data_IF_259471588979
#
_entry.id   IF_259471588979
#
_cell.length_a   1.000
_cell.length_b   1.000
_cell.length_c   1.000
_cell.angle_alpha   90.00
_cell.angle_beta   90.00
_cell.angle_gamma   90.00
#
_symmetry.space_group_name_H-M   'P 1'
#
loop_
_entity.id
_entity.type
_entity.pdbx_description
1 polymer ?
#
# COMPACT_ATOMS: atom_id res chain seq x y z
N UNK A 1 -46.31 31.83 -17.70
CA UNK A 1 -45.48 30.95 -18.29
C UNK A 1 -44.48 31.28 -16.71
N UNK A 2 -44.14 30.90 -15.95
CA UNK A 2 -42.41 30.96 -14.90
C UNK A 2 -41.74 30.12 -15.59
N UNK A 3 -40.22 30.90 -16.49
CA UNK A 3 -39.44 30.06 -17.00
C UNK A 3 -39.08 29.65 -15.32
N UNK A 4 -38.42 28.27 -15.11
CA UNK A 4 -37.91 27.44 -14.22
C UNK A 4 -36.58 27.86 -14.85
N UNK A 5 -35.78 28.41 -14.21
CA UNK A 5 -34.17 28.40 -13.59
C UNK A 5 -33.64 27.34 -13.57
N UNK A 6 -33.06 26.07 -14.08
CA UNK A 6 -31.88 25.30 -13.69
C UNK A 6 -30.68 25.82 -13.25
N UNK A 7 -30.28 25.88 -12.32
CA UNK A 7 -29.28 26.00 -11.98
C UNK A 7 -28.39 25.17 -11.86
N UNK A 8 -27.36 24.47 -12.47
CA UNK A 8 -26.23 23.62 -12.79
C UNK A 8 -25.53 23.83 -11.63
N UNK A 9 -25.22 23.40 -10.55
CA UNK A 9 -24.35 23.49 -9.74
C UNK A 9 -22.91 22.86 -10.21
N UNK A 10 -22.10 23.50 -11.01
CA UNK A 10 -21.10 22.41 -11.16
C UNK A 10 -19.89 22.21 -9.87
N UNK A 11 -19.66 21.27 -9.49
CA UNK A 11 -19.11 20.98 -8.65
C UNK A 11 -18.13 20.12 -9.24
N UNK A 12 -16.78 21.61 -9.48
CA UNK A 12 -15.61 20.78 -9.78
C UNK A 12 -14.88 20.92 -8.39
N UNK A 13 -14.81 20.03 -7.92
CA UNK A 13 -13.69 19.99 -6.49
C UNK A 13 -12.29 18.98 -7.68
N UNK A 14 -11.49 20.01 -7.40
CA UNK A 14 -9.98 19.59 -7.90
C UNK A 14 -9.36 18.97 -7.17
N UNK A 15 -9.86 17.78 -6.92
CA UNK A 15 -8.70 16.66 -6.13
C UNK A 15 -7.46 16.67 -5.50
N UNK A 16 -6.61 17.80 -6.96
CA UNK A 16 -5.76 17.99 -6.44
C UNK A 16 -5.58 19.34 -6.05
N UNK A 17 -4.56 18.83 -4.87
CA UNK A 17 -4.03 19.66 -3.36
C UNK A 17 -3.15 20.92 -4.37
N UNK A 18 -3.81 22.38 -4.12
CA UNK A 18 -2.88 23.43 -4.06
C UNK A 18 -1.83 24.07 -3.13
N UNK A 19 -0.24 24.12 -3.16
CA UNK A 19 0.49 24.55 -2.53
C UNK A 19 0.65 26.10 -2.61
N UNK A 20 0.27 26.90 -2.17
CA UNK A 20 0.68 28.07 -2.30
C UNK A 20 1.41 29.22 -1.17
N UNK A 21 2.58 29.80 -1.16
CA UNK A 21 3.03 30.33 -0.93
C UNK A 21 2.24 31.64 -0.51
N UNK A 22 2.02 32.00 1.20
CA UNK A 22 1.22 33.07 1.55
C UNK A 22 2.11 33.94 1.93
N UNK A 23 2.71 35.36 1.44
CA UNK A 23 3.75 36.48 1.95
C UNK A 23 3.48 36.89 3.54
N UNK A 24 2.54 36.38 4.25
CA UNK A 24 2.57 36.66 5.84
C UNK A 24 2.62 35.61 6.35
N UNK A 25 2.84 33.95 5.57
CA UNK A 25 2.77 32.79 6.46
C UNK A 25 4.52 32.48 6.52
N UNK A 26 5.12 31.57 7.59
CA UNK A 26 5.98 30.68 7.33
C UNK A 26 6.05 29.64 7.36
N UNK A 27 4.89 29.13 7.34
CA UNK A 27 4.33 27.80 6.79
C UNK A 27 3.40 27.40 6.01
N UNK A 28 3.81 26.60 4.79
CA UNK A 28 3.42 26.38 3.65
C UNK A 28 2.24 25.08 3.95
N UNK A 29 0.86 25.85 3.71
CA UNK A 29 -0.23 24.42 4.01
C UNK A 29 -0.18 23.51 3.16
N UNK A 30 -0.50 21.94 3.36
CA UNK A 30 -0.87 21.00 2.97
C UNK A 30 -2.17 20.76 2.11
N UNK A 31 -2.31 21.55 1.15
CA UNK A 31 -3.78 22.05 0.75
C UNK A 31 -4.76 22.79 1.33
N UNK A 32 -6.01 23.43 0.68
CA UNK A 32 -6.34 24.31 1.09
C UNK A 32 -6.78 24.80 2.32
N UNK A 33 -7.33 23.55 2.68
CA UNK A 33 -7.38 23.41 3.82
C UNK A 33 -6.55 23.43 5.02
N UNK A 34 -5.37 22.76 4.95
CA UNK A 34 -4.29 22.32 5.52
C UNK A 34 -4.56 20.76 6.18
N UNK A 35 -5.66 20.13 5.50
CA UNK A 35 -6.16 18.98 5.67
C UNK A 35 -5.81 17.73 5.15
N UNK A 36 -5.06 18.08 3.86
CA UNK A 36 -5.21 16.77 2.80
C UNK A 36 -4.45 16.08 3.12
N UNK A 37 -3.62 15.62 3.94
CA UNK A 37 -3.18 14.35 4.49
C UNK A 37 -4.20 13.53 5.33
N UNK A 38 -5.21 14.49 6.08
CA UNK A 38 -6.30 13.59 6.75
C UNK A 38 -7.50 13.02 5.61
N UNK A 39 -7.42 13.95 4.26
CA UNK A 39 -8.31 13.40 3.41
C UNK A 39 -7.92 11.85 2.51
N UNK A 40 -6.41 11.67 2.47
CA UNK A 40 -5.81 10.85 2.57
C UNK A 40 -5.93 9.50 3.51
N UNK A 41 -5.41 10.41 4.63
CA UNK A 41 -6.08 8.86 5.56
C UNK A 41 -7.49 8.27 5.58
N UNK A 42 -8.50 9.58 5.44
CA UNK A 42 -9.92 9.12 5.25
C UNK A 42 -10.30 8.28 3.64
N UNK A 43 -9.80 8.41 2.71
CA UNK A 43 -9.16 7.14 1.59
C UNK A 43 -8.66 6.05 2.22
N UNK A 44 -8.13 6.12 3.11
CA UNK A 44 -6.86 4.66 3.19
C UNK A 44 -8.45 4.04 4.03
N UNK A 45 -8.87 4.37 4.96
CA UNK A 45 -9.34 3.91 5.69
C UNK A 45 -11.27 3.11 5.29
N UNK A 46 -11.61 4.58 4.54
CA UNK A 46 -12.86 4.19 3.92
C UNK A 46 -13.06 2.83 2.59
N UNK A 47 -11.93 2.79 2.04
CA UNK A 47 -11.86 1.40 0.62
C UNK A 47 -10.77 0.47 1.16
N UNK A 48 -11.47 -0.49 1.06
CA UNK A 48 -10.18 -1.89 1.39
C UNK A 48 -9.50 -2.80 0.47
N UNK A 49 -10.05 -2.13 -1.14
CA UNK A 49 -8.84 -2.00 -1.75
C UNK A 49 -7.74 -1.80 -1.86
N UNK A 50 -8.14 -0.01 -1.75
CA UNK A 50 -6.92 1.06 -1.25
C UNK A 50 -6.21 0.38 -0.25
N UNK A 51 -6.59 0.01 1.08
CA UNK A 51 -6.03 0.18 1.99
C UNK A 51 -5.06 -1.27 2.02
N UNK A 52 -5.36 -2.46 1.11
CA UNK A 52 -4.84 -4.04 0.84
C UNK A 52 -3.39 -3.39 0.28
N UNK A 53 -3.52 -2.31 -0.63
CA UNK A 53 -2.45 -2.54 -1.87
C UNK A 53 -1.70 -1.38 -0.67
N UNK A 54 -2.04 -0.12 -0.34
CA UNK A 54 -1.16 0.70 0.53
C UNK A 54 -0.20 -0.59 1.04
N UNK A 55 -1.40 -0.85 2.31
CA UNK A 55 -0.21 -1.84 3.41
C UNK A 55 0.73 -2.58 2.73
N UNK A 56 0.16 -3.89 1.64
CA UNK A 56 0.64 -4.78 1.52
C UNK A 56 2.22 -4.15 0.05
N UNK A 57 2.06 -3.02 -0.62
CA UNK A 57 3.31 -2.09 -1.08
C UNK A 57 3.97 -1.47 0.39
N UNK A 58 3.71 -1.18 0.62
CA UNK A 58 4.40 -0.74 2.61
C UNK A 58 5.40 -1.46 2.69
N UNK A 59 4.56 -3.20 3.11
CA UNK A 59 5.10 -4.20 3.88
C UNK A 59 6.46 -4.35 2.43
N UNK A 60 6.24 -4.52 0.82
CA UNK A 60 7.19 -5.02 0.03
C UNK A 60 8.58 -3.95 0.32
N UNK A 61 8.06 -2.32 0.48
CA UNK A 61 9.08 -1.73 0.75
C UNK A 61 10.41 -1.69 1.83
N UNK A 62 9.53 -1.98 3.05
CA UNK A 62 10.48 -2.25 3.69
C UNK A 62 10.74 -3.76 3.85
N UNK A 63 10.70 -4.84 3.26
CA UNK A 63 10.86 -6.19 3.37
C UNK A 63 11.14 -6.43 4.47
N UNK A 64 12.35 -7.30 4.66
CA UNK A 64 12.89 -8.20 6.10
C UNK A 64 13.74 -7.15 6.68
N UNK A 65 13.75 -5.77 6.37
CA UNK A 65 14.18 -4.59 6.90
C UNK A 65 15.69 -4.38 6.31
N UNK A 66 16.28 -3.43 7.22
CA UNK A 66 17.31 -2.80 6.16
C UNK A 66 18.33 -3.51 6.86
N UNK A 67 19.51 -3.83 5.36
CA UNK A 67 20.89 -4.82 5.72
C UNK A 67 21.70 -4.20 4.51
N UNK A 68 23.06 -4.54 4.42
CA UNK A 68 24.23 -4.25 4.37
C UNK A 68 24.77 -5.15 3.43
N UNK A 69 25.46 -5.01 2.01
CA UNK A 69 26.68 -6.11 1.64
C UNK A 69 27.90 -5.76 2.37
N UNK A 70 28.23 -6.91 2.62
CA UNK A 70 29.79 -7.09 3.35
C UNK A 70 29.67 -6.60 4.76
N UNK A 71 28.32 -6.86 5.79
CA UNK A 71 27.94 -6.47 7.01
C UNK A 71 28.81 -7.52 7.60
N UNK A 72 29.51 -8.62 7.53
CA UNK A 72 29.94 -9.61 8.51
C UNK A 72 31.92 -9.19 8.46
N UNK A 73 32.44 -8.25 7.24
CA UNK A 73 33.59 -7.61 7.34
C UNK A 73 33.72 -6.34 8.03
N UNK A 74 32.87 -5.36 8.32
CA UNK A 74 32.79 -4.56 8.72
C UNK A 74 31.36 -4.94 9.95
N UNK A 75 31.35 -5.60 10.81
CA UNK A 75 30.17 -6.01 12.22
C UNK A 75 30.13 -4.50 12.94
N UNK A 76 31.39 -3.29 13.20
CA UNK A 76 31.08 -2.07 13.98
C UNK A 76 30.19 -1.67 13.37
N UNK A 77 30.68 -1.15 12.32
CA UNK A 77 29.41 -0.01 11.02
C UNK A 77 28.26 -0.62 11.72
N UNK A 78 27.94 -2.15 11.06
CA UNK A 78 26.72 -2.93 11.08
C UNK A 78 26.09 -2.75 12.46
N UNK A 79 27.01 -2.54 14.25
CA UNK A 79 26.30 -2.64 15.18
C UNK A 79 25.82 -1.08 15.30
N UNK A 80 26.54 0.02 14.61
CA UNK A 80 26.35 1.35 14.72
C UNK A 80 24.87 1.32 13.83
N UNK A 81 24.86 0.72 13.00
CA UNK A 81 23.47 0.76 12.34
C UNK A 81 22.00 0.19 13.10
N UNK A 82 22.28 -0.61 13.85
CA UNK A 82 21.54 -1.04 14.74
C UNK A 82 21.21 -0.24 16.01
N UNK A 83 22.01 0.46 16.26
CA UNK A 83 22.11 1.15 17.32
C UNK A 83 20.84 2.48 16.77
N UNK A 84 21.95 3.14 15.72
CA UNK A 84 21.01 4.35 15.43
C UNK A 84 19.44 4.02 15.09
N UNK A 85 18.96 2.66 14.57
CA UNK A 85 18.21 2.69 14.05
C UNK A 85 17.31 1.35 15.25
N UNK A 86 17.52 2.09 16.63
CA UNK A 86 17.15 0.85 17.52
C UNK A 86 15.64 0.30 17.63
N UNK A 87 14.68 1.53 17.10
CA UNK A 87 13.51 0.83 16.96
C UNK A 87 12.95 1.08 15.51
N UNK A 88 12.89 -0.73 15.33
CA UNK A 88 12.96 -1.41 14.20
C UNK A 88 11.61 -1.26 12.84
N UNK A 89 10.50 -0.83 13.84
CA UNK A 89 9.54 -0.19 13.37
C UNK A 89 9.92 1.26 12.64
N UNK A 90 10.85 2.01 13.21
CA UNK A 90 10.88 3.32 12.21
C UNK A 90 10.68 3.56 10.75
N UNK A 91 11.29 2.51 10.56
CA UNK A 91 11.86 2.33 8.86
C UNK A 91 10.18 1.67 8.62
N UNK A 92 9.63 0.98 8.90
CA UNK A 92 8.55 0.08 8.47
C UNK A 92 7.52 1.10 8.39
N UNK A 93 6.84 2.20 9.26
CA UNK A 93 6.45 3.26 9.46
C UNK A 93 6.56 4.82 8.18
N UNK A 94 7.60 4.65 8.22
CA UNK A 94 8.29 5.32 7.20
C UNK A 94 7.80 5.06 5.93
N UNK A 95 7.91 3.65 5.14
CA UNK A 95 7.48 3.16 4.51
C UNK A 95 6.38 3.12 3.90
N UNK A 96 5.36 3.13 4.89
CA UNK A 96 3.88 3.48 4.97
C UNK A 96 3.73 4.82 4.94
N UNK A 97 4.47 5.79 5.55
CA UNK A 97 3.82 7.19 5.09
C UNK A 97 4.78 7.30 3.58
N UNK A 98 5.20 6.91 3.31
CA UNK A 98 5.99 7.20 1.77
C UNK A 98 4.77 6.50 0.67
N UNK A 99 4.33 5.18 0.97
CA UNK A 99 3.55 5.45 0.05
C UNK A 99 2.02 6.05 -0.29
N UNK A 100 1.64 6.47 1.62
CA UNK A 100 0.16 7.04 1.83
C UNK A 100 0.47 8.20 1.28
N UNK A 101 1.26 9.12 1.91
CA UNK A 101 1.40 10.19 1.51
C UNK A 101 2.55 11.08 0.49
N UNK A 102 2.67 10.25 -0.17
CA UNK A 102 4.06 10.30 -0.94
C UNK A 102 5.19 10.68 -0.57
N UNK A 103 5.11 10.92 0.81
CA UNK A 103 6.51 11.72 1.48
C UNK A 103 6.35 10.81 2.75
N UNK A 104 7.81 11.01 3.32
CA UNK A 104 7.83 10.67 5.05
C UNK A 104 9.10 11.46 5.82
N UNK A 105 8.83 11.52 6.89
CA UNK A 105 9.94 12.19 8.08
C UNK A 105 10.77 11.53 8.85
N UNK A 106 11.89 11.59 9.10
CA UNK A 106 12.93 10.99 9.86
C UNK A 106 13.29 12.08 11.20
N UNK A 107 13.10 11.70 11.99
CA UNK A 107 13.62 12.96 13.30
C UNK A 107 15.38 12.34 13.59
N UNK A 108 16.44 12.76 13.16
CA UNK A 108 17.23 12.32 13.57
C UNK A 108 18.05 13.43 15.05
N UNK A 109 18.32 12.55 15.93
CA UNK A 109 18.60 12.82 17.40
C UNK A 109 20.22 12.59 17.17
N UNK A 110 20.74 13.93 17.53
CA UNK A 110 22.55 13.99 17.77
C UNK A 110 22.29 13.64 19.02
N UNK A 111 23.85 13.34 19.72
CA UNK A 111 24.49 12.59 20.98
C UNK A 111 24.27 14.13 21.80
N UNK A 112 24.22 14.30 22.64
CA UNK A 112 24.45 15.03 24.23
C UNK A 112 25.82 16.47 23.36
N UNK A 113 27.03 15.93 23.07
CA UNK A 113 27.93 16.72 22.55
C UNK A 113 28.01 16.90 20.86
N UNK A 114 26.80 16.58 20.47
CA UNK A 114 26.35 16.81 18.37
C UNK A 114 28.00 16.28 17.83
N UNK A 115 28.70 15.02 18.39
CA UNK A 115 29.45 14.44 17.63
C UNK A 115 29.20 13.27 16.66
N UNK A 116 28.50 12.45 16.79
CA UNK A 116 27.62 11.62 16.02
C UNK A 116 25.79 11.04 16.60
N UNK A 117 25.67 10.72 15.41
CA UNK A 117 23.84 10.21 15.56
C UNK A 117 23.65 9.75 16.75
N UNK A 118 22.88 9.30 17.43
CA UNK A 118 22.28 8.56 18.90
C UNK A 118 21.23 7.93 18.02
N UNK A 119 20.16 8.45 17.57
CA UNK A 119 19.18 7.62 16.92
C UNK A 119 18.22 8.00 16.01
N UNK A 120 17.54 7.45 15.05
CA UNK A 120 16.16 7.78 13.96
C UNK A 120 15.41 7.58 14.45
N UNK A 121 14.27 8.12 14.62
CA UNK A 121 13.00 7.98 14.09
C UNK A 121 11.83 8.42 13.70
N UNK A 122 10.86 7.94 13.26
CA UNK A 122 9.84 8.01 12.46
C UNK A 122 9.00 9.28 12.86
N UNK A 123 8.70 10.45 12.26
CA UNK A 123 7.55 11.55 12.29
C UNK A 123 6.50 11.09 11.74
N UNK A 124 5.11 10.92 11.92
CA UNK A 124 3.90 10.93 11.10
C UNK A 124 4.04 11.85 10.27
N UNK A 125 4.18 11.98 8.60
CA UNK A 125 3.70 12.65 7.77
C UNK A 125 2.73 13.90 7.85
N UNK A 126 0.98 13.20 8.43
CA UNK A 126 0.21 14.57 8.85
C UNK A 126 0.59 15.25 9.69
N UNK A 127 1.21 14.88 10.97
CA UNK A 127 1.86 15.91 11.91
C UNK A 127 2.90 17.28 11.50
N UNK A 128 3.46 16.78 10.09
CA UNK A 128 4.43 18.07 9.26
C UNK A 128 4.02 19.03 8.69
N UNK A 129 4.55 20.09 8.93
CA UNK A 129 4.12 21.39 7.80
C UNK A 129 5.59 21.53 7.27
N UNK A 130 5.96 22.41 5.64
CA UNK A 130 7.01 22.24 5.18
C UNK A 130 7.22 24.06 5.92
N UNK A 131 8.31 25.19 6.00
CA UNK A 131 8.38 26.16 6.23
C UNK A 131 8.45 26.33 4.66
N UNK A 132 8.76 28.13 4.50
CA UNK A 132 9.17 28.64 3.33
C UNK A 132 10.39 28.22 3.02
N UNK A 133 10.35 27.89 1.50
CA UNK A 133 12.19 27.73 1.19
C UNK A 133 13.17 28.88 0.99
N UNK A 134 14.01 28.64 1.48
CA UNK A 134 15.42 29.77 0.78
C UNK A 134 15.65 30.16 0.12
N UNK A 135 16.04 31.14 -0.39
CA UNK A 135 16.53 31.62 -1.89
C UNK A 135 17.34 30.42 -2.56
N UNK A 136 17.86 29.45 -2.08
CA UNK A 136 18.31 28.54 -3.08
C UNK A 136 17.27 27.63 -3.40
N UNK A 137 16.29 27.63 -2.88
CA UNK A 137 15.41 26.65 -3.10
C UNK A 137 14.76 25.95 -2.24
N UNK A 138 15.51 25.49 -1.03
CA UNK A 138 15.84 24.61 0.24
C UNK A 138 15.21 25.44 1.58
N UNK A 139 14.54 24.21 2.10
CA UNK A 139 13.06 24.31 3.23
C UNK A 139 13.95 24.09 4.11
N UNK A 140 14.28 24.62 5.07
CA UNK A 140 15.47 24.63 6.10
C UNK A 140 14.78 24.37 7.53
N UNK A 141 13.53 24.61 7.76
CA UNK A 141 12.38 24.39 8.84
C UNK A 141 11.28 23.69 8.37
N UNK A 142 11.28 22.57 9.37
CA UNK A 142 10.16 21.61 9.64
C UNK A 142 8.79 22.05 10.84
N UNK A 143 7.83 22.26 10.43
CA UNK A 143 6.72 22.86 11.57
C UNK A 143 6.00 20.94 12.44
N UNK A 144 6.46 20.65 13.44
CA UNK A 144 5.20 19.88 13.95
C UNK A 144 4.14 20.10 14.92
N UNK A 145 3.21 19.57 14.64
CA UNK A 145 1.74 19.89 15.28
C UNK A 145 1.33 18.77 15.19
N UNK A 146 0.79 18.18 16.33
CA UNK A 146 -0.09 16.53 16.78
C UNK A 146 -1.63 16.84 16.20
N UNK A 147 -1.99 18.06 15.68
CA UNK A 147 -3.47 18.59 15.22
C UNK A 147 -3.18 19.71 14.78
N UNK A 148 -3.05 19.45 13.14
CA UNK A 148 -3.70 20.95 12.25
C UNK A 148 -4.58 21.43 12.20
N UNK A 149 -5.79 20.95 12.43
CA UNK A 149 -7.06 21.28 12.60
C UNK A 149 -7.15 22.22 13.63
N UNK A 150 -6.48 21.97 14.91
CA UNK A 150 -6.55 23.02 16.34
C UNK A 150 -6.08 24.04 16.01
N UNK A 151 -6.64 25.35 15.77
CA UNK A 151 -6.31 26.45 15.73
C UNK A 151 -5.20 27.17 16.94
N UNK A 152 -5.59 26.31 18.40
CA UNK A 152 -5.28 26.64 19.40
C UNK A 152 -3.70 25.88 19.91
N UNK A 153 -3.47 25.36 19.32
CA UNK A 153 -2.01 24.54 19.45
C UNK A 153 -0.66 25.16 18.76
N UNK A 154 0.69 25.47 19.05
CA UNK A 154 1.58 25.64 18.61
C UNK A 154 2.65 24.82 17.35
N UNK A 155 2.53 25.20 16.64
CA UNK A 155 3.25 24.31 15.87
C UNK A 155 4.87 24.18 16.59
N UNK A 156 5.76 22.91 16.45
CA UNK A 156 7.66 23.40 16.90
C UNK A 156 7.79 23.36 15.93
N UNK A 157 9.00 24.76 15.63
CA UNK A 157 9.76 24.45 14.58
C UNK A 157 11.27 23.35 14.93
N UNK A 158 11.60 22.45 13.58
CA UNK A 158 12.62 21.27 13.85
C UNK A 158 13.50 21.74 12.72
N UNK A 159 14.44 22.03 12.40
CA UNK A 159 15.61 22.46 11.23
C UNK A 159 15.90 21.17 10.72
N UNK A 160 16.00 21.21 9.42
CA UNK A 160 16.21 20.47 8.33
C UNK A 160 17.64 19.50 8.55
N UNK A 161 17.64 18.10 8.21
CA UNK A 161 19.18 17.84 8.74
C UNK A 161 20.31 18.44 8.13
N UNK A 162 21.32 18.84 8.29
CA UNK A 162 22.28 19.30 8.47
C UNK A 162 24.00 18.55 8.88
N UNK A 163 24.55 18.40 8.27
CA UNK A 163 25.99 17.69 8.08
C UNK A 163 27.06 18.48 9.10
N UNK A 164 26.52 19.81 8.41
CA UNK A 164 27.79 20.94 8.99
C UNK A 164 27.08 21.51 10.32
N UNK A 165 25.82 22.40 9.90
CA UNK A 165 25.35 22.54 11.39
C UNK A 165 24.23 21.79 12.53
N UNK A 166 25.19 21.40 13.28
CA UNK A 166 25.17 20.40 14.73
C UNK A 166 24.37 21.09 16.06
N UNK A 167 24.12 22.30 15.53
CA UNK A 167 23.60 23.20 16.89
C UNK A 167 21.94 22.63 17.51
N UNK A 168 21.26 21.98 16.59
CA UNK A 168 19.72 21.72 17.04
C UNK A 168 20.31 19.97 17.51
N UNK A 169 19.88 19.85 18.41
CA UNK A 169 19.76 18.21 19.32
C UNK A 169 19.25 17.35 18.34
N UNK A 170 17.49 17.86 17.66
CA UNK A 170 16.55 17.47 16.81
C UNK A 170 17.15 17.73 15.18
N UNK A 171 16.86 17.41 14.54
CA UNK A 171 16.94 17.89 12.75
C UNK A 171 15.55 16.57 11.96
N UNK A 172 15.21 17.28 11.22
CA UNK A 172 14.47 16.27 10.18
C UNK A 172 15.00 15.92 9.08
N UNK A 173 14.92 14.91 8.45
CA UNK A 173 14.59 14.64 7.31
C UNK A 173 13.52 14.35 6.48
N UNK A 174 13.37 14.75 5.08
CA UNK A 174 11.92 14.66 4.30
C UNK A 174 12.65 14.35 3.24
N UNK A 175 11.93 12.56 2.96
CA UNK A 175 11.94 12.04 1.53
C UNK A 175 10.79 12.29 1.03
N UNK A 176 10.62 12.62 -0.18
CA UNK A 176 9.14 12.66 -0.92
C UNK A 176 9.81 12.16 -2.19
N UNK A 177 8.46 11.65 -2.87
CA UNK A 177 8.52 11.79 -4.31
C UNK A 177 8.09 12.90 -5.16
N UNK A 178 9.01 12.87 -6.33
CA UNK A 178 9.08 14.25 -7.03
C UNK A 178 7.54 14.10 -7.73
N UNK A 179 7.28 14.92 -7.60
CA UNK A 179 5.81 15.71 -8.48
C UNK A 179 5.97 17.27 -8.86
N UNK A 180 5.63 17.04 -10.06
CA UNK A 180 5.46 18.39 -11.14
C UNK A 180 4.62 19.31 -10.58
N UNK A 181 3.67 19.30 -10.11
CA UNK A 181 2.63 19.57 -9.17
C UNK A 181 2.91 20.66 -8.07
N UNK A 182 3.55 19.76 -6.96
CA UNK A 182 4.43 20.35 -5.69
C UNK A 182 5.71 20.30 -5.83
N UNK A 183 6.34 21.65 -4.90
CA UNK A 183 7.87 21.58 -4.65
C UNK A 183 8.51 21.20 -3.28
N UNK A 184 6.87 21.45 -2.45
CA UNK A 184 7.68 21.43 -1.26
C UNK A 184 7.16 20.36 -0.57
N UNK A 185 5.75 19.59 -1.26
CA UNK A 185 5.99 18.13 -0.54
C UNK A 185 5.65 17.03 -1.62
N UNK A 186 5.58 15.84 -1.47
CA UNK A 186 5.52 14.69 -1.56
C UNK A 186 4.14 14.53 -2.15
N UNK A 187 3.51 14.14 -3.41
CA UNK A 187 2.24 13.39 -3.55
C UNK A 187 2.51 12.32 -4.07
N UNK A 188 1.82 11.49 -3.68
CA UNK A 188 1.22 9.84 -3.85
C UNK A 188 0.99 9.19 -4.77
N UNK A 189 1.61 8.50 -5.52
CA UNK A 189 1.70 7.97 -7.14
C UNK A 189 0.64 7.86 -7.02
N UNK A 190 -0.56 7.40 -6.79
CA UNK A 190 -1.98 6.79 -6.75
C UNK A 190 -2.90 7.92 -7.08
N UNK A 191 -2.59 9.32 -6.69
CA UNK A 191 -3.53 10.70 -7.18
C UNK A 191 -4.44 10.55 -8.50
N UNK A 192 -3.76 10.05 -9.19
CA UNK A 192 -5.12 10.22 -10.35
C UNK A 192 -6.23 8.67 -10.50
N UNK A 193 -6.16 8.13 -9.06
CA UNK A 193 -7.06 7.23 -8.80
C UNK A 193 -7.89 7.33 -7.82
N UNK A 194 -7.64 8.76 -7.10
CA UNK A 194 -8.47 9.52 -5.94
C UNK A 194 -10.02 8.85 -5.74
N UNK A 195 -10.48 9.60 -7.18
CA UNK A 195 -11.96 9.67 -7.30
C UNK A 195 -12.43 8.26 -7.30
N UNK A 196 -11.37 7.34 -7.65
CA UNK A 196 -11.89 6.08 -8.22
C UNK A 196 -11.96 5.22 -6.13
N UNK A 197 -11.14 5.88 -5.79
CA UNK A 197 -11.64 5.08 -4.37
C UNK A 197 -12.01 5.76 -3.65
N UNK A 198 -12.52 7.14 -3.52
CA UNK A 198 -13.98 7.77 -3.17
C UNK A 198 -15.23 7.11 -4.08
N UNK A 199 -15.42 6.28 -5.09
CA UNK A 199 -16.16 6.08 -5.65
C UNK A 199 -16.45 4.30 -4.73
N UNK A 200 -15.15 3.95 -4.53
CA UNK A 200 -15.21 2.64 -3.71
C UNK A 200 -15.55 2.60 -2.69
N UNK A 201 -15.51 3.75 -1.64
CA UNK A 201 -16.12 4.10 -0.54
C UNK A 201 -17.08 4.42 -0.30
N UNK A 202 -18.39 5.31 -1.28
CA UNK A 202 -19.20 6.07 -1.31
C UNK A 202 -20.20 4.53 -1.83
N UNK A 203 -19.94 3.57 -2.03
CA UNK A 203 -20.52 2.45 -3.10
C UNK A 203 -21.00 1.48 -2.06
N UNK A 204 -19.49 1.55 -1.22
CA UNK A 204 -19.65 0.58 0.08
C UNK A 204 -20.74 0.93 1.02
N UNK A 205 -20.62 2.44 0.97
CA UNK A 205 -21.60 2.98 2.48
C UNK A 205 -23.53 3.22 1.70
N UNK A 206 -23.32 3.31 0.03
CA UNK A 206 -24.68 2.84 -0.50
C UNK A 206 -24.88 1.92 -0.07
N UNK A 207 -24.36 0.72 0.04
CA UNK A 207 -25.12 -0.84 -0.13
C UNK A 207 -25.39 -0.79 1.29
N UNK A 208 -24.32 -0.29 2.49
CA UNK A 208 -25.03 -0.97 3.88
C UNK A 208 -25.70 0.12 3.90
N UNK A 209 -26.54 1.84 3.52
CA UNK A 209 -27.67 2.24 3.34
C UNK A 209 -28.69 1.18 2.81
N UNK A 210 -28.65 0.47 1.46
CA UNK A 210 -29.61 -0.01 0.99
C UNK A 210 -29.62 -1.28 1.71
N UNK A 211 -29.22 -2.06 2.50
CA UNK A 211 -29.30 -3.00 3.44
C UNK A 211 -30.22 -2.51 4.54
N UNK A 212 -29.46 -1.60 5.49
CA UNK A 212 -30.36 -1.04 6.01
C UNK A 212 -31.63 -0.30 6.20
N UNK A 213 -31.97 0.05 5.08
CA UNK A 213 -33.14 1.25 4.96
C UNK A 213 -34.03 0.47 3.83
N UNK A 214 -33.47 -0.70 3.03
CA UNK A 214 -34.48 -1.39 2.16
C UNK A 214 -33.87 -1.02 0.84
N UNK A 215 -33.96 -1.64 0.05
CA UNK A 215 -33.50 -0.94 -1.55
C UNK A 215 -34.51 0.24 -2.11
N UNK A 216 -35.58 0.01 -1.77
CA UNK A 216 -36.39 0.93 -2.27
C UNK A 216 -37.10 1.12 -1.23
N UNK A 217 -38.37 2.59 -1.22
CA UNK A 217 -39.34 2.52 -0.01
C UNK A 217 -40.10 1.66 -0.82
N UNK A 218 -40.82 0.81 0.13
CA UNK A 218 -41.67 0.06 0.27
C UNK A 218 -43.04 -0.34 0.05
N UNK A 219 -43.06 0.75 0.70
CA UNK A 219 -44.73 1.22 0.85
C UNK A 219 -45.21 2.73 0.98
N UNK A 220 -45.66 3.11 -0.11
CA UNK A 220 -46.32 4.60 -0.36
C UNK A 220 -47.69 4.90 0.54
N UNK A 221 -47.41 5.68 1.91
CA UNK A 221 -48.68 6.06 2.42
C UNK A 221 -49.71 6.83 1.86
N UNK A 222 -50.61 6.88 1.09
CA UNK A 222 -51.75 8.05 1.32
C UNK A 222 -52.56 8.19 2.01
N UNK A 223 -52.87 9.64 1.95
CA UNK A 223 -53.89 10.25 3.18
C UNK A 223 -54.66 11.01 1.82
N UNK A 224 -56.15 10.73 2.19
CA UNK A 224 -57.05 11.27 1.29
C UNK A 224 -57.84 11.87 1.89
N UNK A 225 -57.60 12.17 3.20
CA UNK A 225 -58.88 12.90 3.88
C UNK A 225 -58.77 14.74 4.28
N UNK A 226 -57.83 15.15 3.07
CA UNK A 226 -57.74 16.13 3.07
C UNK A 226 -56.38 16.58 3.50
N UNK A 227 -55.49 17.76 3.55
CA UNK A 227 -54.25 18.33 3.93
C UNK A 227 -53.95 18.85 5.48
N UNK A 228 -53.29 17.74 6.22
CA UNK A 228 -53.40 18.21 7.59
C UNK A 228 -52.74 19.24 8.08
N UNK A 229 -52.99 20.06 8.92
CA UNK A 229 -52.11 21.13 9.63
C UNK A 229 -51.07 20.90 9.93
N UNK A 230 -49.80 22.29 9.62
CA UNK A 230 -48.46 21.52 10.26
C UNK A 230 -48.08 20.64 11.06
N UNK A 231 -48.85 20.97 12.26
CA UNK A 231 -49.46 20.22 13.89
C UNK A 231 -49.37 18.75 13.65
N UNK A 232 -50.65 18.89 12.81
CA UNK A 232 -50.92 17.31 12.92
C UNK A 232 -49.88 16.65 11.89
N UNK A 233 -48.90 17.35 10.78
CA UNK A 233 -48.71 16.54 9.99
C UNK A 233 -47.02 15.64 10.74
N UNK A 234 -46.58 16.81 11.57
CA UNK A 234 -45.57 16.81 12.39
C UNK A 234 -45.93 15.44 13.41
N UNK A 235 -46.91 15.15 14.20
CA UNK A 235 -47.26 14.21 15.15
C UNK A 235 -47.63 13.03 13.80
N UNK A 236 -48.14 12.87 13.12
CA UNK A 236 -48.37 11.66 12.14
C UNK A 236 -46.92 11.39 12.19
N UNK A 237 -45.90 12.32 11.61
CA UNK A 237 -44.76 11.68 10.78
C UNK A 237 -43.96 10.90 12.16
N UNK A 238 -43.84 11.58 13.48
CA UNK A 238 -43.24 11.13 14.76
C UNK A 238 -44.09 9.68 15.15
N UNK A 239 -45.60 9.76 14.54
CA UNK A 239 -46.66 8.13 15.13
C UNK A 239 -45.73 7.39 14.53
N UNK A 240 -45.79 7.62 12.92
CA UNK A 240 -44.98 6.89 11.88
C UNK A 240 -43.85 6.40 12.27
N UNK A 241 -43.02 7.24 11.97
CA UNK A 241 -41.47 7.01 12.56
C UNK A 241 -41.55 6.11 13.75
N UNK A 242 -41.96 6.20 14.73
CA UNK A 242 -42.01 5.35 16.30
C UNK A 242 -42.43 3.92 15.80
N UNK A 243 -43.52 3.75 14.96
CA UNK A 243 -43.97 2.26 14.95
C UNK A 243 -42.99 1.50 13.90
N UNK A 244 -42.90 2.88 12.79
CA UNK A 244 -42.09 1.39 11.71
C UNK A 244 -40.30 2.32 11.60
N UNK A 245 -40.06 2.87 12.18
CA UNK A 245 -38.55 3.29 12.24
C UNK A 245 -37.82 2.66 13.00
N UNK A 246 -36.96 2.05 12.99
CA UNK A 246 -36.33 1.10 13.78
C UNK A 246 -35.42 0.03 13.18
N UNK A 247 -33.94 -0.57 13.54
CA UNK A 247 -32.74 -1.42 12.90
C UNK A 247 -33.76 -2.49 12.62
N UNK A 248 -35.03 -3.03 12.84
CA UNK A 248 -36.09 -3.81 12.59
C UNK A 248 -36.80 -4.14 11.15
N UNK A 249 -36.88 -2.44 10.94
CA UNK A 249 -38.02 -2.18 9.31
C UNK A 249 -37.99 -1.74 8.51
N UNK A 250 -36.75 -2.48 8.05
CA UNK A 250 -36.16 -1.54 6.91
C UNK A 250 -36.86 -1.45 5.69
N UNK A 251 -37.02 -0.05 5.67
CA UNK A 251 -38.22 0.46 4.22
C UNK A 251 -38.77 2.16 4.60
N UNK A 252 -37.96 2.94 3.40
CA UNK A 252 -38.68 3.81 3.26
C UNK A 252 -39.86 4.03 3.23
N UNK A 253 -40.83 4.73 4.19
CA UNK A 253 -42.12 5.20 4.02
C UNK A 253 -42.38 6.67 3.09
N UNK A 254 -43.05 6.52 2.23
CA UNK A 254 -43.23 7.87 1.46
C UNK A 254 -44.41 8.21 1.34
N UNK A 255 -44.93 9.53 1.93
CA UNK A 255 -45.93 10.19 2.78
C UNK A 255 -46.77 10.96 2.10
N UNK A 256 -48.01 10.79 1.09
CA UNK A 256 -48.37 11.63 0.58
C UNK A 256 -49.91 12.13 1.50
N UNK A 257 -50.03 13.62 0.92
CA UNK A 257 -51.64 13.95 1.45
C UNK A 257 -51.85 14.48 0.34
N UNK A 258 -53.33 14.01 0.40
CA UNK A 258 -54.37 14.44 -0.77
C UNK A 258 -55.41 14.94 -0.61
N UNK A 259 -56.40 16.05 -1.30
CA UNK A 259 -57.28 16.54 -0.81
C UNK A 259 -58.75 15.26 -1.40
N UNK A 260 -58.44 14.82 -2.06
CA UNK A 260 -59.18 13.80 -2.94
C UNK A 260 -58.76 12.42 -3.08
N UNK A 261 -59.32 10.93 -3.03
CA UNK A 261 -59.37 9.75 -3.80
C UNK A 261 -58.73 9.84 -5.53
N UNK A 262 -58.95 11.09 -5.66
CA UNK A 262 -59.39 11.30 -7.33
C UNK A 262 -57.69 11.50 -7.86
N UNK A 263 -57.07 12.59 -6.50
CA UNK A 263 -55.82 12.56 -6.78
C UNK A 263 -54.83 12.04 -6.00
N UNK A 264 -54.91 11.42 -5.80
CA UNK A 264 -54.23 9.84 -5.31
C UNK A 264 -53.25 9.89 -6.05
N UNK A 265 -51.73 9.93 -5.58
CA UNK A 265 -50.65 9.58 -6.38
C UNK A 265 -50.48 7.86 -7.08
N UNK A 266 -50.67 8.41 -8.10
CA UNK A 266 -50.42 6.81 -8.80
C UNK A 266 -49.00 6.16 -8.01
N UNK A 267 -48.77 5.07 -7.92
CA UNK A 267 -47.78 4.36 -7.22
C UNK A 267 -47.06 3.64 -8.55
N UNK A 268 -46.06 4.19 -9.69
CA UNK A 268 -45.25 3.56 -10.19
C UNK A 268 -44.27 2.98 -9.95
N UNK A 269 -44.19 1.78 -9.90
CA UNK A 269 -42.82 1.27 -8.96
C UNK A 269 -41.47 1.55 -10.05
N UNK A 270 -40.41 1.78 -9.73
CA UNK A 270 -39.52 2.51 -10.20
C UNK A 270 -38.95 1.30 -10.68
N UNK A 271 -38.80 0.14 -11.72
CA UNK A 271 -38.51 -0.68 -12.09
C UNK A 271 -37.10 -0.20 -12.48
N UNK A 272 -36.07 -0.12 -11.43
CA UNK A 272 -34.87 0.13 -11.81
C UNK A 272 -34.21 -1.59 -11.74
N UNK A 273 -34.79 -2.09 -13.24
CA UNK A 273 -34.13 -3.46 -13.80
C UNK A 273 -32.89 -3.59 -13.72
N UNK A 274 -32.19 -2.47 -14.18
CA UNK A 274 -30.79 -2.62 -15.02
C UNK A 274 -29.62 -1.62 -13.67
N UNK A 275 -30.76 -1.49 -12.48
CA UNK A 275 -29.90 -0.87 -11.40
C UNK A 275 -28.76 -2.00 -10.92
N UNK A 276 -29.12 -3.54 -10.59
CA UNK A 276 -28.42 -4.31 -10.46
C UNK A 276 -26.77 -4.47 -11.83
N UNK A 277 -27.00 -4.11 -12.74
CA UNK A 277 -26.11 -4.48 -13.86
C UNK A 277 -24.82 -2.99 -13.90
N UNK A 278 -25.48 -1.68 -13.52
CA UNK A 278 -24.96 -0.46 -13.27
C UNK A 278 -24.03 -0.46 -12.14
N UNK A 279 -24.80 -1.61 -10.80
CA UNK A 279 -23.80 -1.65 -9.85
C UNK A 279 -22.94 -2.66 -9.67
N UNK A 280 -22.90 -3.54 -10.34
CA UNK A 280 -21.87 -4.66 -10.75
C UNK A 280 -20.84 -4.00 -11.93
N UNK A 281 -21.11 -3.34 -12.71
CA UNK A 281 -19.96 -2.71 -13.60
C UNK A 281 -19.11 -2.09 -13.14
N UNK A 282 -19.75 -0.91 -12.30
CA UNK A 282 -18.87 -0.16 -11.40
C UNK A 282 -18.21 -1.12 -9.97
N UNK A 283 -18.62 -1.81 -9.65
CA UNK A 283 -17.92 -2.34 -9.02
C UNK A 283 -16.82 -2.91 -9.07
N UNK A 284 -17.12 -3.77 -10.43
CA UNK A 284 -15.35 -3.93 -11.25
C UNK A 284 -14.67 -3.34 -11.66
N UNK A 285 -15.29 -2.10 -12.36
CA UNK A 285 -14.48 -0.72 -13.19
C UNK A 285 -13.74 -0.19 -12.49
N UNK A 286 -14.46 -0.16 -10.63
CA UNK A 286 -13.58 0.89 -9.42
C UNK A 286 -12.01 -0.27 -9.20
N UNK A 287 -11.96 -1.86 -8.64
CA UNK A 287 -11.07 -2.35 -8.55
C UNK A 287 -9.95 -2.05 -9.86
N UNK A 288 -10.26 -3.09 -11.31
CA UNK A 288 -9.21 -2.29 -12.09
C UNK A 288 -8.66 -0.94 -11.91
N UNK A 289 -9.24 0.46 -11.73
CA UNK A 289 -9.06 1.88 -11.63
C UNK A 289 -8.27 1.67 -10.80
N UNK A 290 -8.06 1.11 -9.23
CA UNK A 290 -7.08 0.98 -8.06
C UNK A 290 -6.15 0.65 -8.37
N UNK A 291 -6.27 -0.54 -8.84
CA UNK A 291 -5.17 -1.44 -9.48
C UNK A 291 -4.22 -0.67 -10.20
N UNK A 292 -4.66 -0.09 -11.43
CA UNK A 292 -3.83 0.52 -12.09
C UNK A 292 -3.44 1.52 -11.87
N UNK A 293 -4.12 2.42 -10.62
CA UNK A 293 -3.69 3.73 -10.25
C UNK A 293 -2.23 3.48 -9.75
N UNK A 294 -2.19 2.37 -8.38
CA UNK A 294 -1.23 1.98 -7.74
C UNK A 294 -0.13 1.02 -8.61
N UNK A 295 -0.25 1.19 -10.00
CA UNK A 295 0.50 0.61 -11.16
C UNK A 295 0.87 -1.00 -10.82
N UNK A 296 -0.27 -2.14 -9.86
CA UNK A 296 -0.61 -3.23 -9.59
C UNK A 296 -0.04 -4.10 -10.91
N UNK A 297 0.63 -4.84 -11.36
CA UNK A 297 0.74 -5.64 -12.30
C UNK A 297 -0.16 -7.06 -12.25
N UNK A 298 -0.21 -7.70 -10.52
CA UNK A 298 -1.27 -8.81 -10.43
C UNK A 298 -1.96 -8.42 -9.62
N UNK A 299 -3.10 -8.52 -9.32
CA UNK A 299 -4.23 -8.65 -7.85
C UNK A 299 -3.96 -9.75 -7.15
N UNK A 300 -3.18 -10.90 -7.65
CA UNK A 300 -3.10 -11.84 -6.41
C UNK A 300 -1.79 -11.37 -6.02
N UNK A 301 -1.24 -10.73 -5.80
CA UNK A 301 0.21 -10.01 -5.26
C UNK A 301 -0.45 -9.45 -3.60
N UNK A 302 -1.66 -9.05 -3.88
CA UNK A 302 -2.70 -8.39 -2.44
C UNK A 302 -3.26 -8.79 -2.20
N UNK A 303 -3.58 -10.23 -2.33
CA UNK A 303 -4.86 -11.24 -2.35
C UNK A 303 -6.26 -10.64 -2.57
N UNK A 304 -5.73 -10.42 -3.88
CA UNK A 304 -7.28 -9.73 -4.83
C UNK A 304 -7.79 -10.58 -5.84
N UNK A 305 -9.04 -11.15 -5.20
CA UNK A 305 -8.91 -12.87 -6.85
C UNK A 305 -9.57 -11.94 -7.69
N UNK A 306 -9.36 -12.43 -9.40
CA UNK A 306 -10.27 -12.27 -10.21
C UNK A 306 -11.19 -13.27 -10.96
N UNK A 307 -12.47 -13.01 -10.53
CA UNK A 307 -13.56 -13.99 -10.60
C UNK A 307 -13.15 -15.11 -11.98
N UNK A 308 -12.79 -16.13 -11.75
CA UNK A 308 -12.15 -17.23 -13.04
C UNK A 308 -10.93 -17.93 -12.92
N UNK A 309 -10.10 -17.27 -12.04
CA UNK A 309 -8.24 -17.59 -12.05
C UNK A 309 -8.55 -19.12 -11.37
N UNK A 310 -8.04 -20.14 -11.75
CA UNK A 310 -7.75 -21.29 -11.17
C UNK A 310 -6.63 -21.08 -10.47
N UNK A 311 -6.34 -21.64 -8.86
CA UNK A 311 -5.06 -21.61 -8.19
C UNK A 311 -3.73 -22.37 -8.96
N UNK A 312 -4.19 -23.20 -9.64
CA UNK A 312 -2.97 -24.36 -10.26
C UNK A 312 -2.23 -24.06 -11.74
N UNK A 313 -2.26 -22.78 -12.12
CA UNK A 313 -1.42 -22.51 -13.61
C UNK A 313 -0.37 -21.53 -13.34
N UNK A 314 -0.16 -20.75 -12.58
CA UNK A 314 -0.12 -19.48 -12.54
C UNK A 314 1.47 -18.86 -11.30
N UNK A 315 1.63 -20.26 -10.96
CA UNK A 315 3.28 -19.57 -10.23
C UNK A 315 4.51 -18.63 -10.95
N UNK A 316 4.38 -18.74 -12.30
CA UNK A 316 5.61 -18.30 -13.32
C UNK A 316 4.61 -16.74 -13.35
N UNK A 317 3.55 -16.80 -13.63
CA UNK A 317 3.50 -15.42 -13.97
C UNK A 317 3.31 -14.67 -12.66
N UNK A 318 2.75 -15.36 -11.60
CA UNK A 318 3.00 -14.34 -10.54
C UNK A 318 4.57 -14.17 -9.95
N UNK A 319 5.17 -15.10 -10.14
CA UNK A 319 6.86 -14.73 -10.37
C UNK A 319 7.28 -13.48 -11.00
N UNK A 320 7.11 -13.43 -12.20
CA UNK A 320 7.31 -12.46 -13.22
C UNK A 320 6.34 -10.52 -12.75
N UNK A 321 5.01 -11.46 -12.44
CA UNK A 321 4.53 -10.19 -11.93
C UNK A 321 5.62 -9.59 -10.34
N UNK A 322 5.11 -10.42 -9.62
CA UNK A 322 6.32 -9.48 -8.46
C UNK A 322 7.50 -9.27 -9.18
N UNK A 323 8.65 -9.63 -9.92
CA UNK A 323 9.53 -9.36 -10.36
C UNK A 323 9.04 -7.90 -10.85
N UNK A 324 8.33 -7.82 -11.44
CA UNK A 324 7.97 -6.48 -12.73
C UNK A 324 7.67 -5.41 -11.80
N UNK A 325 7.05 -5.72 -10.85
CA UNK A 325 6.50 -4.99 -9.30
C UNK A 325 7.79 -4.58 -8.52
N UNK A 326 8.48 -5.15 -8.15
CA UNK A 326 9.46 -5.04 -7.59
C UNK A 326 10.61 -4.16 -8.38
N UNK A 327 10.42 -4.11 -9.20
CA UNK A 327 11.62 -3.47 -10.17
C UNK A 327 10.85 -2.56 -10.69
N UNK A 328 9.72 -2.21 -10.42
CA UNK A 328 9.42 -0.78 -11.32
C UNK A 328 8.76 0.22 -10.56
N UNK A 329 8.42 -0.50 -8.92
CA UNK A 329 7.22 0.31 -8.04
C UNK A 329 7.92 0.00 -6.77
N UNK A 330 8.76 -0.93 -6.62
CA UNK A 330 9.29 -1.45 -5.00
C UNK A 330 10.68 -0.48 -5.00
N UNK A 331 11.47 -0.80 -5.92
CA UNK A 331 12.75 -0.71 -6.04
C UNK A 331 12.99 1.01 -5.74
N UNK A 332 11.87 1.88 -6.83
CA UNK A 332 12.33 2.86 -6.86
C UNK A 332 11.79 4.36 -5.58
N UNK A 333 10.53 3.48 -4.15
CA UNK A 333 10.60 4.02 -3.58
C UNK A 333 11.51 3.51 -1.95
N UNK A 334 12.25 2.59 -2.49
CA UNK A 334 13.53 2.00 -1.57
C UNK A 334 14.80 3.47 -1.97
N UNK A 335 14.55 3.10 -3.20
CA UNK A 335 16.04 4.27 -3.37
C UNK A 335 15.62 5.32 -2.56
N UNK A 336 14.38 6.17 -2.68
CA UNK A 336 14.31 7.72 -1.78
C UNK A 336 14.36 7.10 -0.69
N UNK A 337 14.41 6.32 0.50
CA UNK A 337 14.70 6.04 1.71
C UNK A 337 16.14 6.12 1.98
N UNK A 338 16.72 5.14 0.71
CA UNK A 338 18.03 4.86 1.03
C UNK A 338 18.73 6.53 0.59
N UNK A 339 18.32 7.23 -0.17
CA UNK A 339 19.04 8.85 -0.46
C UNK A 339 18.66 9.33 0.82
N UNK A 340 17.69 9.47 1.18
CA UNK A 340 17.52 10.07 2.59
C UNK A 340 17.92 9.83 3.90
N UNK A 341 18.73 8.78 3.66
CA UNK A 341 19.31 7.87 4.72
C UNK A 341 20.84 8.43 4.55
N UNK A 342 21.19 8.45 3.20
CA UNK A 342 22.73 8.43 3.05
C UNK A 342 23.22 9.11 3.82
N UNK A 343 23.29 10.96 3.68
CA UNK A 343 23.83 12.04 4.92
C UNK A 343 23.97 11.53 6.29
N UNK A 344 22.88 10.83 6.77
CA UNK A 344 22.81 10.01 8.46
C UNK A 344 23.91 8.78 8.64
N UNK A 345 24.41 8.39 7.29
CA UNK A 345 25.51 7.12 6.94
C UNK A 345 26.72 7.93 7.03
N UNK A 346 26.75 8.76 5.80
CA UNK A 346 28.20 9.38 6.09
C UNK A 346 28.31 10.14 7.33
N UNK A 347 27.42 11.35 8.35
CA UNK A 347 27.96 11.83 9.35
C UNK A 347 28.15 10.90 10.71
N UNK A 348 27.47 9.53 10.00
CA UNK A 348 28.32 8.40 10.99
C UNK A 348 29.26 7.47 10.89
N UNK A 349 29.85 7.86 9.73
CA UNK A 349 31.38 7.57 9.22
C UNK A 349 30.62 6.05 8.69
N UNK A 350 29.50 5.11 8.33
CA UNK A 350 29.20 4.64 7.54
C UNK A 350 29.33 4.09 6.34
N UNK A 351 30.53 3.22 6.16
CA UNK A 351 30.28 3.19 4.12
C UNK A 351 29.66 1.96 3.73
N UNK A 352 29.17 0.88 4.43
CA UNK A 352 28.73 0.07 4.09
C UNK A 352 27.27 0.20 2.55
N UNK A 353 27.64 -0.36 1.82
CA UNK A 353 26.54 -0.34 0.91
C UNK A 353 24.88 -1.21 1.81
N UNK A 354 24.22 0.11 1.50
CA UNK A 354 22.94 -0.32 2.87
C UNK A 354 21.98 -0.68 1.15
N UNK A 355 20.82 -1.44 1.58
CA UNK A 355 19.63 -1.81 1.11
C UNK A 355 18.71 -2.54 1.76
N UNK A 356 17.56 -2.47 1.49
CA UNK A 356 16.21 -3.40 1.91
C UNK A 356 16.22 -4.40 1.23
N UNK A 357 16.38 -5.57 2.06
CA UNK A 357 16.04 -6.91 1.79
C UNK A 357 14.69 -7.80 1.28
N UNK A 358 14.57 -7.79 0.29
CA UNK A 358 13.39 -7.85 -0.32
C UNK A 358 12.12 -9.05 0.34
N UNK A 359 10.98 -9.05 0.43
CA UNK A 359 10.40 -10.17 0.94
C UNK A 359 10.34 -11.08 -0.21
N UNK A 360 10.75 -12.47 -0.31
CA UNK A 360 10.64 -13.60 -1.06
C UNK A 360 9.50 -14.33 -1.16
N UNK A 361 8.77 -14.91 -1.40
CA UNK A 361 7.83 -15.85 -1.14
C UNK A 361 8.19 -16.91 -0.91
N UNK A 362 7.42 -17.92 0.16
CA UNK A 362 8.43 -19.11 0.45
C UNK A 362 8.87 -20.18 -0.15
N UNK A 363 8.80 -19.95 -1.72
CA UNK A 363 8.59 -21.15 -2.97
C UNK A 363 9.66 -20.45 -3.25
N UNK A 364 10.57 -19.03 -2.85
CA UNK A 364 11.80 -18.75 -3.97
C UNK A 364 13.02 -18.77 -2.94
N UNK A 365 12.63 -19.22 -1.87
CA UNK A 365 13.44 -19.24 -0.72
C UNK A 365 14.03 -20.74 -0.44
N UNK A 366 13.36 -21.52 -0.63
CA UNK A 366 13.78 -23.35 -0.87
C UNK A 366 15.19 -23.34 -1.90
N UNK A 367 14.78 -22.71 -3.02
CA UNK A 367 15.78 -22.98 -4.14
C UNK A 367 16.90 -22.31 -3.98
N UNK A 368 16.93 -20.89 -2.95
CA UNK A 368 17.81 -20.08 -3.01
C UNK A 368 18.77 -20.89 -1.37
N UNK A 369 18.29 -21.53 -1.24
CA UNK A 369 18.90 -22.09 0.11
C UNK A 369 19.85 -23.59 0.54
N UNK A 370 19.11 -24.14 -1.17
CA UNK A 370 19.73 -25.35 -1.16
C UNK A 370 21.09 -24.87 -2.40
N UNK A 371 20.97 -23.74 -2.85
CA UNK A 371 22.49 -23.48 -3.28
C UNK A 371 23.19 -22.74 -2.48
N UNK A 372 22.73 -22.17 -1.75
CA UNK A 372 23.85 -21.43 -0.35
C UNK A 372 24.32 -22.37 0.42
N UNK A 373 23.54 -23.82 0.49
CA UNK A 373 23.73 -24.65 1.44
C UNK A 373 24.89 -25.75 0.72
N UNK A 374 24.49 -25.55 -0.64
CA UNK A 374 25.43 -26.38 -1.79
C UNK A 374 27.02 -25.21 -1.44
N UNK A 375 26.92 -23.92 -1.72
CA UNK A 375 27.71 -23.26 -2.10
C UNK A 375 28.76 -22.99 -0.30
N UNK A 376 28.02 -23.20 0.78
CA UNK A 376 28.76 -23.31 2.22
C UNK A 376 29.58 -24.35 2.49
N UNK A 377 28.91 -25.38 1.65
CA UNK A 377 30.30 -26.72 2.36
C UNK A 377 31.32 -26.65 1.28
N UNK A 378 31.55 -25.84 -0.02
CA UNK A 378 32.74 -25.53 -0.50
C UNK A 378 33.38 -24.82 0.19
N UNK A 379 34.29 -24.70 1.02
CA UNK A 379 35.05 -23.42 1.58
C UNK A 379 36.52 -23.21 0.75
N UNK A 380 36.39 -24.18 -0.42
CA UNK A 380 38.04 -23.90 -0.88
C UNK A 380 38.58 -22.93 -2.06
N UNK A 381 37.28 -22.45 -3.26
CA UNK A 381 37.38 -21.99 -3.86
C UNK A 381 36.72 -20.87 -4.18
N UNK A 382 37.50 -19.23 -4.54
CA UNK A 382 36.41 -18.07 -3.76
C UNK A 382 35.99 -17.29 -4.86
N UNK A 383 35.97 -17.71 -6.15
CA UNK A 383 35.86 -17.20 -7.51
C UNK A 383 34.36 -17.41 -8.43
N UNK A 384 33.71 -18.23 -7.81
CA UNK A 384 32.67 -19.07 -8.72
C UNK A 384 31.56 -18.64 -8.12
N UNK A 385 30.67 -17.35 -8.58
CA UNK A 385 29.58 -16.82 -8.21
C UNK A 385 28.82 -17.02 -9.33
N UNK A 386 27.54 -18.03 -9.49
CA UNK A 386 27.12 -18.16 -10.17
C UNK A 386 25.66 -17.47 -10.54
N UNK A 387 25.56 -16.93 -11.36
CA UNK A 387 24.16 -16.15 -11.88
C UNK A 387 22.83 -17.18 -11.45
N UNK A 388 21.74 -16.05 -10.92
CA UNK A 388 20.53 -16.68 -11.26
C UNK A 388 20.29 -17.54 -12.40
N UNK A 389 20.08 -17.01 -13.57
CA UNK A 389 20.21 -17.70 -14.97
C UNK A 389 20.62 -19.34 -15.07
N UNK A 390 21.88 -19.40 -14.18
CA UNK A 390 22.50 -20.48 -14.33
C UNK A 390 21.59 -21.72 -12.87
N UNK A 391 21.00 -20.94 -12.06
CA UNK A 391 20.56 -21.43 -11.29
C UNK A 391 19.26 -22.09 -11.15
N UNK A 392 18.65 -21.31 -12.35
CA UNK A 392 17.33 -21.82 -13.01
C UNK A 392 17.74 -23.15 -13.59
N UNK A 393 18.28 -22.92 -14.42
CA UNK A 393 18.66 -24.07 -15.16
C UNK A 393 19.12 -25.38 -15.00
N UNK A 394 20.11 -25.23 -13.65
CA UNK A 394 20.35 -25.98 -12.87
C UNK A 394 19.24 -27.18 -12.19
N UNK A 395 18.50 -25.96 -11.82
CA UNK A 395 17.29 -27.11 -11.27
C UNK A 395 16.47 -27.65 -12.05
N UNK A 396 16.26 -27.03 -13.52
CA UNK A 396 15.45 -27.59 -14.27
C UNK A 396 16.20 -28.72 -15.05
N UNK A 397 17.54 -29.09 -14.93
CA UNK A 397 17.88 -30.44 -15.08
C UNK A 397 18.34 -31.35 -14.03
N UNK A 398 17.62 -30.74 -13.05
CA UNK A 398 17.67 -31.80 -12.18
C UNK A 398 16.11 -32.61 -11.60
N UNK A 399 15.02 -31.75 -12.15
CA UNK A 399 13.71 -31.90 -12.55
C UNK A 399 13.90 -33.39 -13.65
N UNK A 400 14.53 -32.80 -14.70
CA UNK A 400 14.34 -33.63 -15.98
C UNK A 400 15.22 -35.24 -15.85
N UNK A 401 16.17 -35.17 -14.96
CA UNK A 401 16.57 -36.58 -14.30
C UNK A 401 15.64 -36.97 -13.32
N UNK A 402 14.97 -36.47 -12.49
CA UNK A 402 13.98 -36.91 -11.70
C UNK A 402 12.66 -37.94 -12.87
N UNK A 403 12.55 -37.14 -13.12
CA UNK A 403 11.57 -37.30 -14.39
C UNK A 403 11.96 -38.72 -15.49
N UNK A 404 13.40 -39.06 -15.27
CA UNK A 404 13.50 -39.93 -16.18
C UNK A 404 13.93 -39.39 -17.76
N UNK A 405 13.83 -38.39 -17.65
CA UNK A 405 14.26 -37.96 -19.49
C UNK A 405 15.74 -37.86 -20.01
N UNK A 406 16.50 -37.61 -18.77
CA UNK A 406 17.66 -37.40 -18.98
C UNK A 406 18.48 -38.41 -17.76
N UNK A 407 19.66 -39.20 -18.12
CA UNK A 407 20.55 -39.68 -16.69
C UNK A 407 21.43 -38.58 -16.21
N UNK A 408 21.61 -38.95 -15.17
CA UNK A 408 22.57 -37.95 -14.40
C UNK A 408 23.86 -38.00 -14.79
N UNK A 409 24.21 -38.84 -15.74
CA UNK A 409 25.83 -38.19 -16.34
C UNK A 409 25.99 -37.52 -17.60
N UNK A 410 24.80 -37.38 -18.36
CA UNK A 410 24.06 -36.54 -18.59
C UNK A 410 23.79 -35.40 -18.27
N UNK A 411 23.54 -35.11 -17.27
CA UNK A 411 23.16 -33.88 -16.95
C UNK A 411 24.30 -33.63 -16.26
N UNK A 412 24.94 -34.01 -15.35
CA UNK A 412 26.50 -33.89 -14.86
C UNK A 412 27.56 -33.12 -16.10
N UNK A 413 27.73 -33.43 -17.14
CA UNK A 413 28.33 -33.15 -18.34
C UNK A 413 27.45 -31.76 -18.84
N UNK A 414 26.35 -31.26 -18.72
CA UNK A 414 25.55 -30.51 -18.92
C UNK A 414 25.83 -29.62 -18.06
N UNK A 415 25.40 -29.23 -16.76
CA UNK A 415 25.57 -28.78 -15.97
C UNK A 415 27.89 -27.98 -15.94
N UNK A 416 28.01 -28.84 -15.87
CA UNK A 416 29.62 -28.27 -16.17
C UNK A 416 29.78 -27.69 -17.63
N UNK A 417 29.68 -28.68 -18.66
CA UNK A 417 30.28 -27.87 -19.96
C UNK A 417 29.06 -26.86 -20.10
N UNK A 418 27.77 -26.60 -20.16
CA UNK A 418 27.35 -26.09 -20.58
C UNK A 418 26.97 -24.64 -20.03
N UNK A 419 26.68 -24.81 -18.75
CA UNK A 419 26.46 -23.75 -17.31
C UNK A 419 27.80 -23.26 -16.65
N UNK A 420 28.82 -24.03 -16.73
CA UNK A 420 30.10 -23.93 -15.75
C UNK A 420 30.14 -23.66 -14.74
N UNK A 421 29.53 -24.91 -14.20
CA UNK A 421 29.24 -25.27 -13.11
C UNK A 421 31.14 -26.17 -12.53
N UNK A 422 31.37 -26.14 -11.48
CA UNK A 422 32.85 -26.70 -11.02
C UNK A 422 31.94 -28.61 -10.91
N UNK A 423 32.57 -29.27 -11.39
CA UNK A 423 32.81 -30.64 -11.13
C UNK A 423 32.21 -31.03 -9.60
N UNK A 424 33.01 -30.55 -8.55
CA UNK A 424 32.45 -30.90 -7.07
C UNK A 424 31.08 -30.18 -6.92
N UNK A 425 30.58 -29.04 -7.11
CA UNK A 425 29.03 -28.79 -7.28
C UNK A 425 28.45 -29.64 -8.20
N UNK A 426 28.47 -29.85 -9.02
CA UNK A 426 27.53 -30.48 -9.92
C UNK A 426 27.39 -32.10 -9.10
N UNK A 427 28.39 -32.40 -8.68
CA UNK A 427 28.03 -33.46 -8.16
C UNK A 427 27.34 -33.19 -6.77
N UNK A 428 27.51 -32.26 -5.65
CA UNK A 428 27.07 -31.63 -4.70
C UNK A 428 25.20 -31.71 -4.52
N UNK A 429 25.23 -31.01 -5.83
CA UNK A 429 23.71 -30.88 -6.45
C UNK A 429 23.01 -31.88 -6.15
N UNK A 430 23.49 -33.17 -6.82
CA UNK A 430 22.96 -34.58 -7.42
C UNK A 430 22.58 -35.13 -5.88
N UNK A 431 23.84 -34.93 -5.01
CA UNK A 431 23.84 -35.41 -3.62
C UNK A 431 22.30 -35.09 -2.58
N UNK A 432 22.62 -34.09 -2.86
CA UNK A 432 21.46 -33.17 -1.74
C UNK A 432 20.31 -32.60 -2.49
N UNK A 433 20.36 -32.38 -3.98
CA UNK A 433 19.29 -31.97 -4.58
C UNK A 433 17.87 -32.84 -4.93
N UNK A 434 18.62 -34.21 -5.11
CA UNK A 434 17.65 -35.31 -5.25
C UNK A 434 16.74 -35.53 -4.20
N UNK A 435 17.57 -35.58 -2.78
CA UNK A 435 16.96 -36.13 -2.05
C UNK A 435 16.22 -34.94 -1.23
N UNK A 436 16.00 -33.80 -1.54
CA UNK A 436 15.53 -32.34 -1.01
C UNK A 436 14.06 -32.77 -2.08
N UNK A 437 14.10 -32.93 -3.33
CA UNK A 437 12.58 -32.78 -3.90
C UNK A 437 12.26 -34.26 -3.58
N UNK A 438 12.45 -35.43 -3.36
CA UNK A 438 12.16 -36.69 -2.87
C UNK A 438 11.33 -36.58 -1.81
N UNK A 439 12.09 -35.32 -0.69
CA UNK A 439 11.33 -35.06 0.48
C UNK A 439 9.60 -34.24 0.37
N UNK A 440 9.84 -33.36 -0.91
CA UNK A 440 9.07 -32.55 -1.20
C UNK A 440 7.62 -33.17 -1.65
N UNK A 441 8.39 -33.97 -2.34
CA UNK A 441 7.05 -35.07 -3.19
C UNK A 441 6.10 -35.92 -1.95
N UNK A 442 6.96 -36.36 -1.17
CA UNK A 442 6.17 -36.92 0.29
C UNK A 442 5.58 -36.28 0.59
N UNK A 443 6.02 -35.14 1.53
CA UNK A 443 5.21 -34.26 1.78
C UNK A 443 3.86 -33.92 1.13
N UNK A 444 3.41 -33.69 -0.03
CA UNK A 444 2.76 -33.54 -0.55
C UNK A 444 1.50 -34.35 -1.37
N UNK A 445 2.31 -35.83 -1.26
CA UNK A 445 1.16 -37.08 -1.36
C UNK A 445 0.79 -37.16 -0.11
N UNK A 446 1.12 -36.69 1.23
CA UNK A 446 0.75 -36.99 2.24
C UNK A 446 -0.19 -35.81 3.04
N UNK A 447 -0.37 -34.78 2.35
CA UNK A 447 -1.21 -33.56 2.60
C UNK A 447 -2.59 -34.22 1.88
N UNK A 448 -2.56 -34.48 0.14
CA UNK A 448 -3.20 -34.93 -0.45
C UNK A 448 -4.19 -36.07 0.03
N UNK A 449 -3.14 -37.19 0.66
CA UNK A 449 -3.62 -37.89 1.09
C UNK A 449 -4.70 -37.91 2.70
N UNK A 450 -4.27 -36.75 3.12
CA UNK A 450 -4.92 -36.33 4.53
C UNK A 450 -6.12 -35.57 4.25
N UNK A 451 -5.95 -34.58 2.98
CA UNK A 451 -7.30 -34.45 2.41
C UNK A 451 -8.63 -35.19 1.63
N UNK A 452 -8.24 -36.48 1.21
CA UNK A 452 -8.87 -37.37 0.81
C UNK A 452 -9.94 -37.78 2.10
N UNK A 453 -8.95 -38.04 2.85
CA UNK A 453 -9.41 -38.99 4.34
C UNK A 453 -10.67 -37.73 4.64
N UNK A 454 -10.64 -36.47 4.71
CA UNK A 454 -11.28 -35.73 5.17
C UNK A 454 -12.68 -35.26 4.30
N UNK A 455 -13.01 -35.99 3.35
CA UNK A 455 -14.23 -35.77 2.27
C UNK A 455 -15.53 -37.02 2.56
#
# INVERSE_FOLDING_TARGET
>A
MKKQQFNILNYQSSNTPQFVESQNKEIIDMGKDNLYPHYLEELYVSSSIHSAIINGVAQMIYGEGLDAVYKDLNIEQWLKINQIFGDKECLKRASLDLKLYGQCYLNVIWSEDRTTISEVHHTPAATIRCGVANDEDQVEVFYHKADWADAHSVAQAIPAFSTSDRTAASQMIHCKLYNPLSFYYGLPDYLGSTNYIEVDANLSEYHLNSINNGFFPSTILSFNDGVPTEEERAELERLIYSKFGGAGNAGKILMTFTDSSENAPTVESFNISDAHQVFDYLSKEVVVKILSGHRVTSPLLFGIRNEGGGFGSNAEEMKDAYDLFYNTVILPFQRILLDGLRPVFAASGITLEMYFKPLKPASFLEVDNLFNQAAAADTADKDASYNGAQIASAVEVLVKVQEGIITEEQAKVFLVQMLQFTPEVADALFIQGIDAIAEVEKEEDAEEAVAETQL
#
